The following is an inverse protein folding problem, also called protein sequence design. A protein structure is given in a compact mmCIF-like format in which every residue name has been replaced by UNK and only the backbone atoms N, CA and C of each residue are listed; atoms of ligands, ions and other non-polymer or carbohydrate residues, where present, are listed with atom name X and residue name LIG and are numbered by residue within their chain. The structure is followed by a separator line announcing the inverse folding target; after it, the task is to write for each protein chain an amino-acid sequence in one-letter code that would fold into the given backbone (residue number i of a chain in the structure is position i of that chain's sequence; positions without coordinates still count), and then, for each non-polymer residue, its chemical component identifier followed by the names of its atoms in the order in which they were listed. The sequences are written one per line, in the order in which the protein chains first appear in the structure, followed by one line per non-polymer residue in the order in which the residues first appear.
data_IF_812745961215
#
_entry.id   IF_812745961215
#
_cell.length_a   1.000
_cell.length_b   1.000
_cell.length_c   1.000
_cell.angle_alpha   90.00
_cell.angle_beta   90.00
_cell.angle_gamma   90.00
#
_symmetry.space_group_name_H-M   'P 1'
#
loop_
_entity.id
_entity.type
_entity.pdbx_description
1 polymer ?
#
# COMPACT_ATOMS: atom_id res chain seq x y z
N UNK A 1 -4.95 -2.89 -16.77
CA UNK A 1 -4.69 -3.21 -15.34
C UNK A 1 -3.87 -3.67 -14.69
N UNK A 2 -2.70 -3.30 -13.67
CA UNK A 2 -1.45 -3.28 -13.42
C UNK A 2 -0.75 -4.54 -13.05
N UNK A 3 -1.85 -5.46 -12.67
CA UNK A 3 -1.88 -6.87 -12.45
C UNK A 3 -1.25 -6.88 -10.45
N UNK A 4 -1.14 -5.53 -10.20
CA UNK A 4 -0.48 -5.61 -8.39
C UNK A 4 -1.70 -6.47 -7.53
N UNK A 5 -1.38 -6.94 -6.56
CA UNK A 5 -2.09 -7.68 -5.52
C UNK A 5 -1.66 -7.08 -4.42
N UNK A 6 -3.22 -7.15 -3.47
CA UNK A 6 -3.09 -6.37 -2.34
C UNK A 6 -2.76 -7.95 -1.40
N UNK A 7 -2.24 -7.55 -0.31
CA UNK A 7 -2.32 -9.07 0.25
C UNK A 7 -1.73 -8.49 2.35
N UNK A 8 -3.10 -8.90 2.54
CA UNK A 8 -3.49 -8.55 4.37
C UNK A 8 -1.77 -9.28 4.84
N UNK A 9 -1.28 -8.43 5.74
CA UNK A 9 -0.10 -8.61 6.86
C UNK A 9 -0.27 -8.80 8.20
N UNK A 10 -0.20 -9.04 9.12
CA UNK A 10 0.18 -9.31 10.27
C UNK A 10 1.84 -8.79 10.74
N UNK A 11 2.14 -7.59 11.09
CA UNK A 11 3.42 -7.30 11.49
C UNK A 11 3.21 -6.48 12.88
N UNK A 12 4.30 -6.64 14.07
CA UNK A 12 4.41 -6.18 15.24
C UNK A 12 2.62 -5.87 15.98
N UNK A 13 1.89 -6.98 15.52
CA UNK A 13 0.45 -6.28 15.88
C UNK A 13 -0.16 -5.50 15.54
N UNK A 14 -0.16 -5.10 14.14
CA UNK A 14 -0.50 -4.13 13.49
C UNK A 14 -0.82 -4.71 11.74
N UNK A 15 -2.15 -4.90 11.26
CA UNK A 15 -2.84 -5.10 10.29
C UNK A 15 -2.31 -4.01 8.66
N UNK A 16 -1.39 -4.71 7.70
CA UNK A 16 -0.98 -3.54 6.97
C UNK A 16 -1.28 -4.43 5.81
N UNK A 17 -1.63 -3.86 4.29
CA UNK A 17 -1.84 -4.04 3.55
C UNK A 17 -0.45 -3.88 2.11
N UNK A 18 0.08 -5.13 2.23
CA UNK A 18 1.36 -4.74 0.97
C UNK A 18 0.90 -5.12 -0.48
N UNK A 19 1.29 -4.32 -1.15
CA UNK A 19 0.98 -4.06 -2.45
C UNK A 19 2.90 -4.64 -3.50
N UNK A 20 1.78 -5.81 -4.23
CA UNK A 20 2.79 -6.29 -4.73
C UNK A 20 3.08 -6.90 -6.37
N UNK A 21 4.16 -6.60 -6.80
CA UNK A 21 4.10 -6.61 -8.64
C UNK A 21 3.57 -8.25 -8.47
N UNK A 22 3.36 -8.40 -9.86
CA UNK A 22 3.93 -9.99 -9.86
C UNK A 22 4.89 -10.69 -9.96
N UNK A 23 6.22 -10.11 -10.01
CA UNK A 23 7.01 -11.29 -9.50
C UNK A 23 7.62 -11.01 -8.78
N UNK A 24 6.44 -10.62 -7.33
CA UNK A 24 6.52 -10.68 -5.79
C UNK A 24 7.10 -10.03 -5.10
N UNK A 25 8.00 -8.66 -5.64
CA UNK A 25 8.35 -7.39 -5.32
C UNK A 25 7.33 -6.78 -4.42
N UNK A 26 7.41 -6.06 -3.11
CA UNK A 26 6.99 -5.02 -2.71
C UNK A 26 6.98 -3.74 -3.17
N UNK A 27 6.21 -3.25 -3.61
CA UNK A 27 6.22 -1.26 -3.87
C UNK A 27 5.32 -0.60 -3.29
N UNK A 28 4.45 -0.92 -2.11
CA UNK A 28 4.21 -0.54 -1.35
C UNK A 28 3.47 -0.90 0.29
N UNK A 29 2.81 -0.33 1.07
CA UNK A 29 2.32 -1.17 2.30
C UNK A 29 1.33 0.39 2.79
N UNK A 30 0.10 -0.06 3.05
CA UNK A 30 -0.87 0.72 3.86
C UNK A 30 -1.35 0.19 4.70
N UNK A 31 -0.52 1.22 5.71
CA UNK A 31 -1.43 1.22 7.86
C UNK A 31 -2.43 1.73 7.60
N UNK A 32 -3.22 0.85 7.65
CA UNK A 32 -4.77 1.47 8.49
C UNK A 32 -4.80 2.07 9.27
N UNK A 33 -4.01 1.95 10.61
CA UNK A 33 -4.34 2.63 11.79
C UNK A 33 -3.85 3.93 11.61
N UNK A 34 -2.40 3.93 10.65
CA UNK A 34 -2.10 5.80 10.68
C UNK A 34 -2.55 6.46 9.44
N UNK A 35 -3.93 5.50 8.49
CA UNK A 35 -4.27 5.97 7.29
C UNK A 35 -3.07 6.65 6.46
N UNK A 36 -1.75 5.43 6.24
CA UNK A 36 -0.78 6.17 5.68
C UNK A 36 -0.43 4.97 4.54
N UNK A 37 -0.22 5.43 3.32
CA UNK A 37 0.86 4.30 2.44
C UNK A 37 2.15 4.52 1.77
N UNK A 38 2.64 4.37 2.56
CA UNK A 38 4.21 4.10 2.37
C UNK A 38 4.72 3.61 0.84
N UNK A 39 5.25 4.27 0.02
CA UNK A 39 5.77 4.01 -1.36
C UNK A 39 7.22 3.36 -1.54
N UNK A 40 7.71 2.23 -1.58
CA UNK A 40 8.85 2.03 -1.89
C UNK A 40 9.37 2.45 -3.40
N UNK A 41 8.32 2.93 -4.49
CA UNK A 41 8.92 3.05 -5.77
C UNK A 41 7.50 4.11 -5.75
N UNK A 42 8.43 5.29 -6.12
CA UNK A 42 7.56 6.78 -6.58
C UNK A 42 6.82 6.82 -7.68
N UNK A 43 7.36 5.88 -8.84
CA UNK A 43 7.05 5.84 -9.99
C UNK A 43 5.48 5.05 -10.29
N UNK A 44 5.42 4.38 -9.55
CA UNK A 44 4.48 3.51 -9.57
C UNK A 44 2.84 3.95 -8.38
N UNK A 45 2.66 5.40 -8.06
CA UNK A 45 2.02 6.02 -7.42
C UNK A 45 0.83 5.94 -7.25
N UNK A 46 0.52 6.20 -8.68
CA UNK A 46 -1.21 5.99 -8.93
C UNK A 46 -1.77 4.68 -9.57
N UNK A 47 -0.39 3.94 -9.38
CA UNK A 47 -0.83 2.23 -9.81
C UNK A 47 -1.28 1.70 -8.49
N UNK A 48 -0.40 2.10 -7.53
CA UNK A 48 -0.69 1.89 -6.08
C UNK A 48 -2.16 2.12 -5.18
N UNK A 49 -2.00 3.47 -5.79
CA UNK A 49 -3.61 4.11 -5.14
C UNK A 49 -4.67 3.46 -6.28
N UNK A 50 -4.62 3.15 -7.03
CA UNK A 50 -5.57 2.62 -7.98
C UNK A 50 -5.72 1.08 -7.59
N UNK A 51 -4.82 0.02 -7.12
CA UNK A 51 -5.04 -1.20 -6.23
C UNK A 51 -5.64 -1.03 -4.87
N UNK A 52 -5.29 0.24 -4.00
CA UNK A 52 -5.80 0.28 -2.48
C UNK A 52 -7.24 0.78 -2.82
N UNK A 53 -7.91 1.26 -3.64
CA UNK A 53 -9.04 1.86 -3.60
C UNK A 53 -10.06 1.60 -2.54
N UNK A 54 -9.97 0.12 -3.33
CA UNK A 54 -11.17 -0.19 -2.51
C UNK A 54 -10.80 -0.45 -1.13
N UNK A 55 -9.90 -0.41 -0.37
CA UNK A 55 -9.23 -0.45 1.34
C UNK A 55 -9.01 0.76 1.59
N UNK A 56 -9.27 1.66 1.26
CA UNK A 56 -8.82 2.78 1.50
C UNK A 56 -10.75 3.63 2.43
N UNK A 57 -10.60 3.82 3.37
CA UNK A 57 -11.46 4.06 4.98
C UNK A 57 -11.40 6.07 4.80
N UNK A 58 -11.09 6.62 3.47
CA UNK A 58 -10.80 8.04 4.12
C UNK A 58 -9.80 8.90 3.44
N UNK A 59 -9.89 10.04 3.10
CA UNK A 59 -7.99 10.56 2.92
C UNK A 59 -6.75 9.88 3.86
N UNK A 60 -5.66 9.89 3.15
CA UNK A 60 -4.69 9.25 3.39
C UNK A 60 -3.63 9.72 3.28
N UNK A 61 -2.80 9.86 3.73
CA UNK A 61 -1.54 10.31 3.88
C UNK A 61 -0.50 9.17 2.75
N UNK A 62 0.54 10.28 2.02
CA UNK A 62 1.31 9.31 0.97
C UNK A 62 2.97 9.92 1.19
N UNK A 63 3.61 8.72 1.77
CA UNK A 63 5.05 8.89 1.70
C UNK A 63 5.40 8.41 3.27
N UNK A 64 6.79 8.45 3.85
CA UNK A 64 7.28 8.62 4.74
C UNK A 64 6.65 9.40 5.77
N UNK A 65 6.28 8.56 6.98
CA UNK A 65 6.41 9.60 8.56
C UNK A 65 7.23 10.55 8.82
N UNK A 66 6.78 11.86 8.82
CA UNK A 66 7.67 13.24 8.80
C UNK A 66 8.64 13.02 10.29
#
# INVERSE_FOLDING_TARGET
MSGLRVVPTWRHGREQLYVRLPDGRNIAWYDREAARVNLLSEDRRDDVLQALAPFLTGPVAVGPPP
#
